data_IF_735139375694
#
_entry.id   IF_735139375694
#
_cell.length_a   1.000
_cell.length_b   1.000
_cell.length_c   1.000
_cell.angle_alpha   90.00
_cell.angle_beta   90.00
_cell.angle_gamma   90.00
#
_symmetry.space_group_name_H-M   'P 1'
#
loop_
_entity.id
_entity.type
_entity.pdbx_description
1 polymer ?
#
# COMPACT_ATOMS: atom_id res chain seq x y z
N UNK A 1 16.83 46.36 -39.54
CA UNK A 1 15.16 45.78 -38.62
C UNK A 1 15.35 45.14 -37.16
N UNK A 2 15.12 45.94 -36.38
CA UNK A 2 15.17 45.68 -35.45
C UNK A 2 14.24 44.65 -34.44
N UNK A 3 15.43 43.58 -33.68
CA UNK A 3 14.54 42.36 -33.21
C UNK A 3 13.55 42.54 -31.89
N UNK A 4 12.61 42.32 -31.92
CA UNK A 4 11.66 42.32 -30.65
C UNK A 4 12.02 41.53 -29.81
N UNK A 5 12.99 41.65 -28.73
CA UNK A 5 13.12 41.23 -27.19
C UNK A 5 11.54 40.65 -26.47
N UNK A 6 11.48 39.77 -26.36
CA UNK A 6 10.29 38.67 -25.09
C UNK A 6 10.52 39.24 -23.97
N UNK A 7 9.39 39.83 -23.22
CA UNK A 7 9.37 40.08 -22.06
C UNK A 7 9.70 38.94 -21.27
N UNK A 8 10.74 39.21 -20.15
CA UNK A 8 11.10 37.97 -18.91
C UNK A 8 9.49 38.55 -17.73
N UNK A 9 9.06 37.30 -18.06
CA UNK A 9 7.96 37.37 -16.99
C UNK A 9 8.28 37.07 -15.22
N UNK A 10 8.72 38.07 -14.82
CA UNK A 10 9.17 38.24 -13.38
C UNK A 10 8.16 37.12 -12.46
N UNK A 11 8.53 36.16 -11.93
CA UNK A 11 7.90 35.26 -11.51
C UNK A 11 7.93 35.81 -9.97
N UNK A 12 7.44 36.58 -9.53
CA UNK A 12 7.55 36.86 -7.71
C UNK A 12 7.17 35.72 -7.29
N UNK A 13 8.08 34.89 -6.78
CA UNK A 13 8.21 33.73 -5.59
C UNK A 13 8.09 34.24 -4.10
N UNK A 14 6.61 35.21 -3.76
CA UNK A 14 6.67 35.27 -2.28
C UNK A 14 7.38 34.42 -1.16
N UNK A 15 8.77 34.06 -0.89
CA UNK A 15 8.91 33.12 0.05
C UNK A 15 8.51 33.74 1.30
N UNK A 16 7.34 32.74 1.62
CA UNK A 16 6.74 33.25 3.00
C UNK A 16 8.33 32.64 3.95
N UNK A 17 8.80 34.16 4.91
CA UNK A 17 9.69 33.96 5.46
C UNK A 17 9.11 33.11 6.79
N UNK A 18 9.62 31.88 7.13
CA UNK A 18 9.62 31.13 8.46
C UNK A 18 10.04 32.81 9.52
N UNK A 19 8.41 32.70 10.43
CA UNK A 19 9.26 33.51 11.64
C UNK A 19 10.08 32.59 12.85
N UNK A 20 9.75 31.49 13.06
CA UNK A 20 9.48 30.42 13.88
C UNK A 20 9.67 29.54 13.58
N UNK A 21 10.54 28.47 14.38
CA UNK A 21 10.54 26.96 14.22
C UNK A 21 10.00 26.76 15.84
N UNK A 22 9.18 26.02 16.01
CA UNK A 22 9.17 24.77 17.20
C UNK A 22 9.87 24.05 17.64
N UNK A 23 9.81 23.42 18.65
CA UNK A 23 10.65 22.21 18.81
C UNK A 23 10.24 21.27 19.80
N UNK A 24 9.38 20.18 19.86
CA UNK A 24 8.74 18.92 20.81
C UNK A 24 9.81 18.09 21.37
N UNK A 25 9.73 18.17 22.69
CA UNK A 25 10.47 17.13 23.33
C UNK A 25 9.98 15.55 22.94
N UNK A 26 10.54 14.53 22.87
CA UNK A 26 10.40 13.12 22.35
C UNK A 26 9.60 12.63 23.45
N UNK A 27 9.17 13.23 24.33
CA UNK A 27 8.37 12.15 25.66
C UNK A 27 7.06 13.19 25.87
N UNK A 28 7.36 14.58 25.22
CA UNK A 28 5.92 15.22 25.01
C UNK A 28 5.10 14.68 23.76
N UNK A 29 5.24 13.95 22.77
CA UNK A 29 5.01 13.78 21.75
C UNK A 29 3.43 12.33 22.14
N UNK A 30 2.25 13.29 22.23
CA UNK A 30 1.06 12.40 22.47
C UNK A 30 0.87 11.47 21.47
N UNK A 31 0.70 10.03 21.31
CA UNK A 31 0.00 9.40 20.54
C UNK A 31 -1.28 8.66 20.88
N UNK A 32 -2.21 8.10 20.23
CA UNK A 32 -3.28 7.20 20.18
C UNK A 32 -2.48 5.91 20.43
N UNK A 33 -3.20 5.60 21.60
CA UNK A 33 -3.48 4.04 21.67
C UNK A 33 -3.29 3.05 21.23
N UNK A 34 -4.49 3.49 19.77
CA UNK A 34 -4.70 2.55 19.30
C UNK A 34 -3.52 2.41 17.97
N UNK A 35 -2.58 2.98 17.69
CA UNK A 35 -1.38 2.79 16.81
C UNK A 35 -0.83 1.30 17.65
N UNK A 36 -0.80 1.42 18.85
CA UNK A 36 0.06 0.20 19.54
C UNK A 36 -0.49 -1.31 19.99
N UNK A 37 -1.48 -1.56 19.19
CA UNK A 37 -2.67 -2.28 19.42
C UNK A 37 -2.23 -2.93 17.85
N UNK A 38 -1.44 -3.92 17.72
CA UNK A 38 -1.91 -4.92 16.17
C UNK A 38 -3.34 -5.57 15.84
N UNK A 39 -3.09 -5.48 15.19
CA UNK A 39 -4.35 -6.50 13.97
C UNK A 39 -3.80 -7.74 14.20
N UNK A 40 -4.64 -8.74 14.57
CA UNK A 40 -4.04 -9.89 14.34
C UNK A 40 -5.14 -10.71 12.98
N UNK A 41 -4.28 -11.67 12.73
CA UNK A 41 -5.05 -12.31 11.64
C UNK A 41 -5.72 -13.67 12.58
N UNK A 42 -4.39 -13.95 13.79
CA UNK A 42 -5.27 -15.66 14.15
C UNK A 42 -4.60 -16.82 13.64
N UNK A 43 -3.51 -16.13 12.88
CA UNK A 43 -2.67 -17.04 12.39
C UNK A 43 -1.36 -17.08 12.28
N UNK A 44 -0.09 -18.06 12.28
CA UNK A 44 0.95 -17.99 12.35
C UNK A 44 1.81 -17.07 11.40
N UNK A 45 1.10 -16.48 10.35
CA UNK A 45 1.42 -14.91 9.72
C UNK A 45 1.99 -13.61 10.69
N UNK A 46 1.12 -14.17 11.80
CA UNK A 46 1.49 -12.74 12.72
C UNK A 46 2.22 -12.54 13.35
N UNK A 47 3.62 -13.84 13.76
CA UNK A 47 3.98 -13.52 13.93
C UNK A 47 5.88 -12.99 13.60
N UNK A 48 5.35 -13.14 12.17
CA UNK A 48 6.50 -12.51 11.03
C UNK A 48 5.91 -11.03 10.47
N UNK A 49 4.57 -10.35 11.07
CA UNK A 49 4.70 -9.41 10.76
C UNK A 49 4.87 -8.13 11.47
N UNK A 50 4.80 -8.54 13.05
CA UNK A 50 5.74 -7.94 14.29
C UNK A 50 5.94 -8.52 15.09
N UNK A 51 7.09 -8.00 16.00
CA UNK A 51 7.17 -8.64 17.42
C UNK A 51 6.16 -8.93 17.92
N UNK A 52 5.11 -7.90 17.96
CA UNK A 52 3.95 -8.59 19.21
C UNK A 52 3.00 -9.34 18.46
N UNK A 53 3.23 -9.62 17.45
CA UNK A 53 2.06 -10.36 16.39
C UNK A 53 1.16 -9.57 15.51
N UNK A 54 1.04 -9.44 14.27
CA UNK A 54 -0.10 -9.26 13.47
C UNK A 54 0.60 -7.81 12.72
N UNK A 55 -0.80 -6.92 12.49
CA UNK A 55 -0.07 -6.13 11.48
C UNK A 55 -0.68 -4.39 12.40
N UNK A 56 0.45 -3.47 12.51
CA UNK A 56 -0.02 -2.33 13.20
C UNK A 56 -0.87 -1.31 12.52
N UNK A 57 -1.90 -0.67 12.78
CA UNK A 57 -2.67 0.79 12.20
C UNK A 57 -1.38 1.39 11.88
N UNK A 58 -1.69 2.14 10.93
CA UNK A 58 -0.89 3.67 10.62
C UNK A 58 0.23 2.70 9.98
N UNK A 59 0.84 1.64 9.03
CA UNK A 59 1.92 0.96 8.61
C UNK A 59 1.60 0.87 7.01
N UNK A 60 2.94 0.48 6.27
CA UNK A 60 2.90 0.67 4.72
C UNK A 60 3.65 -0.94 4.86
N UNK A 61 3.35 -1.75 4.18
CA UNK A 61 4.17 -3.07 4.15
C UNK A 61 4.43 -2.76 2.14
N UNK A 62 5.10 -3.62 1.74
CA UNK A 62 5.15 -3.52 0.10
C UNK A 62 5.03 -4.97 0.66
N UNK A 63 4.72 -5.77 -0.84
CA UNK A 63 4.76 -7.33 -1.12
C UNK A 63 5.77 -7.35 -1.91
N UNK A 64 6.81 -7.98 -2.42
CA UNK A 64 7.44 -7.78 -4.40
C UNK A 64 7.61 -9.70 -3.87
N UNK A 65 7.43 -10.21 -5.28
CA UNK A 65 7.88 -11.66 -5.72
C UNK A 65 7.63 -11.73 -7.09
N UNK A 66 8.01 -12.99 -7.67
CA UNK A 66 7.42 -13.13 -8.67
C UNK A 66 6.50 -13.44 -9.40
N UNK A 67 6.35 -13.39 -10.74
CA UNK A 67 4.79 -13.97 -11.25
C UNK A 67 4.59 -14.93 -11.21
N UNK A 68 3.41 -14.94 -10.54
CA UNK A 68 3.12 -16.87 -10.29
C UNK A 68 3.30 -16.98 -8.78
N UNK A 69 4.18 -16.31 -8.21
CA UNK A 69 4.29 -17.13 -7.03
C UNK A 69 3.31 -16.70 -5.74
N UNK A 70 2.40 -16.37 -6.64
CA UNK A 70 1.13 -16.78 -5.37
C UNK A 70 1.10 -15.12 -4.47
N UNK A 71 1.06 -14.00 -4.82
CA UNK A 71 1.46 -13.02 -3.79
C UNK A 71 -0.04 -12.75 -3.43
N UNK A 72 -1.40 -12.73 -4.56
CA UNK A 72 -2.41 -12.09 -4.63
C UNK A 72 -3.19 -13.65 -3.53
N UNK A 73 -2.98 -14.37 -3.82
CA UNK A 73 -3.77 -15.37 -2.84
C UNK A 73 -3.41 -15.48 -2.06
N UNK A 74 -1.63 -15.41 -1.35
CA UNK A 74 -1.27 -15.11 0.36
C UNK A 74 -2.03 -14.10 0.80
N UNK A 75 -1.90 -13.05 0.08
CA UNK A 75 -2.30 -11.60 0.79
C UNK A 75 -3.95 -11.59 0.70
N UNK A 76 -4.74 -12.16 0.19
CA UNK A 76 -6.12 -12.21 0.14
C UNK A 76 -6.19 -13.59 0.73
N UNK A 77 -5.83 -14.31 1.54
CA UNK A 77 -5.97 -15.05 2.52
C UNK A 77 -5.76 -14.22 3.48
N UNK A 78 -4.32 -13.59 3.80
CA UNK A 78 -4.30 -12.63 4.96
C UNK A 78 -5.69 -11.36 5.21
N UNK A 79 -6.25 -10.98 4.12
CA UNK A 79 -7.01 -9.96 4.17
C UNK A 79 -8.36 -10.80 4.60
N UNK A 80 -8.84 -11.58 4.35
CA UNK A 80 -9.98 -12.15 4.53
C UNK A 80 -9.89 -13.21 6.22
N UNK A 81 -8.76 -13.70 6.40
CA UNK A 81 -8.36 -13.55 7.88
C UNK A 81 -9.02 -12.47 8.62
N UNK A 82 -8.15 -11.24 8.41
CA UNK A 82 -8.39 -9.61 8.76
C UNK A 82 -9.98 -9.62 9.46
N UNK A 83 -10.60 -9.82 7.83
CA UNK A 83 -11.94 -9.56 7.91
C UNK A 83 -13.01 -10.38 9.15
N UNK A 84 -12.50 -12.04 8.81
CA UNK A 84 -13.36 -12.60 9.95
C UNK A 84 -12.97 -12.37 11.53
N UNK A 85 -11.87 -11.47 11.79
CA UNK A 85 -11.87 -11.12 12.82
C UNK A 85 -12.59 -9.94 12.99
N UNK A 86 -13.66 -9.51 12.59
CA UNK A 86 -14.33 -8.26 12.69
C UNK A 86 -13.74 -7.04 12.01
N UNK A 87 -12.36 -7.07 11.47
CA UNK A 87 -11.39 -5.83 11.20
C UNK A 87 -12.71 -5.41 9.91
N UNK A 88 -12.61 -4.37 9.33
CA UNK A 88 -12.93 -3.15 8.10
C UNK A 88 -12.23 -3.81 6.85
N UNK A 89 -11.93 -4.34 6.18
CA UNK A 89 -11.30 -4.56 4.97
C UNK A 89 -11.70 -4.17 3.64
N UNK A 90 -10.73 -3.59 2.76
CA UNK A 90 -10.82 -3.23 1.59
C UNK A 90 -9.93 -4.29 0.47
N UNK A 91 -10.78 -4.65 -0.77
CA UNK A 91 -8.75 -4.79 -1.80
C UNK A 91 -9.50 -3.84 -3.07
N UNK A 92 -8.18 -3.39 -3.19
CA UNK A 92 -8.33 -2.47 -4.42
C UNK A 92 -7.63 -3.00 -5.75
N UNK A 93 -8.50 -3.63 -6.41
CA UNK A 93 -7.69 -4.38 -7.72
C UNK A 93 -7.55 -3.62 -8.84
N UNK A 94 -6.47 -3.29 -8.75
CA UNK A 94 -5.66 -2.93 -10.18
C UNK A 94 -6.07 -3.88 -11.68
N UNK A 95 -5.08 -5.22 -11.23
CA UNK A 95 -4.76 -6.24 -12.50
C UNK A 95 -6.29 -7.16 -12.59
N UNK A 96 -6.72 -7.90 -11.93
CA UNK A 96 -8.07 -8.81 -11.98
C UNK A 96 -9.12 -7.93 -12.16
N UNK A 97 -10.34 -8.76 -12.63
CA UNK A 97 -11.67 -8.66 -13.17
C UNK A 97 -12.07 -9.23 -12.15
N UNK A 98 -13.84 -9.15 -12.60
CA UNK A 98 -14.46 -9.86 -11.76
C UNK A 98 -14.81 -11.07 -12.12
N UNK A 99 -14.42 -12.02 -13.69
CA UNK A 99 -14.53 -13.42 -13.64
C UNK A 99 -13.16 -13.98 -13.27
N UNK A 100 -11.38 -13.38 -13.15
CA UNK A 100 -10.73 -13.72 -12.18
C UNK A 100 -11.51 -13.75 -10.84
N UNK A 101 -11.79 -12.76 -10.22
CA UNK A 101 -12.30 -12.98 -8.90
C UNK A 101 -13.22 -14.31 -8.72
N UNK A 102 -14.07 -14.46 -9.31
CA UNK A 102 -14.81 -15.87 -9.84
C UNK A 102 -14.22 -16.98 -9.33
N UNK A 103 -13.44 -17.12 -10.38
CA UNK A 103 -12.11 -17.93 -9.90
C UNK A 103 -11.30 -18.11 -8.91
N UNK A 104 -11.13 -17.02 -8.42
CA UNK A 104 -10.66 -17.27 -6.60
C UNK A 104 -11.51 -17.73 -6.27
N UNK A 105 -12.61 -17.29 -5.64
CA UNK A 105 -13.56 -17.60 -4.60
C UNK A 105 -14.63 -18.53 -4.95
N UNK A 106 -14.12 -19.87 -5.93
CA UNK A 106 -14.50 -20.84 -6.18
C UNK A 106 -13.23 -21.74 -5.46
N UNK A 107 -12.38 -20.85 -5.82
CA UNK A 107 -11.26 -22.26 -4.61
C UNK A 107 -11.12 -21.76 -3.58
N UNK A 108 -11.43 -20.90 -2.96
CA UNK A 108 -10.97 -20.05 -1.48
C UNK A 108 -12.43 -19.25 -1.11
N UNK A 109 -13.35 -19.90 -0.92
CA UNK A 109 -15.09 -19.30 -0.62
C UNK A 109 -14.60 -18.52 0.40
N UNK A 110 -13.73 -18.30 1.22
CA UNK A 110 -13.32 -17.15 1.94
C UNK A 110 -13.37 -15.98 1.47
N UNK A 111 -12.77 -15.77 0.58
CA UNK A 111 -12.71 -14.79 -0.37
C UNK A 111 -14.22 -14.05 -0.47
N UNK A 112 -14.95 -15.05 -0.84
CA UNK A 112 -16.69 -13.78 -1.26
C UNK A 112 -16.99 -13.14 -0.63
N UNK A 113 -16.33 -12.94 1.18
CA UNK A 113 -16.97 -11.87 1.82
C UNK A 113 -16.03 -10.73 1.95
N UNK A 114 -14.31 -10.45 1.06
CA UNK A 114 -14.01 -9.28 1.11
C UNK A 114 -14.74 -8.68 0.12
N UNK A 115 -14.82 -7.18 0.89
CA UNK A 115 -15.15 -6.07 -0.27
C UNK A 115 -13.94 -5.49 -1.24
N UNK A 116 -14.36 -5.38 -2.78
CA UNK A 116 -13.30 -5.10 -3.71
C UNK A 116 -13.76 -3.91 -4.27
N UNK A 117 -13.44 -2.90 -4.73
CA UNK A 117 -12.99 -2.27 -5.61
C UNK A 117 -12.04 -2.34 -6.86
N UNK A 118 -13.18 -2.84 -7.72
CA UNK A 118 -12.51 -2.81 -9.36
C UNK A 118 -12.01 -1.54 -10.06
N UNK A 119 -11.03 -1.47 -10.41
CA UNK A 119 -10.53 0.10 -10.81
C UNK A 119 -10.77 -0.03 -12.45
N UNK A 120 -11.13 -1.36 -12.66
CA UNK A 120 -11.08 -1.24 -14.31
C UNK A 120 -12.39 -0.90 -14.46
N UNK A 121 -13.52 -0.74 -13.70
CA UNK A 121 -15.23 -0.19 -13.30
C UNK A 121 -14.78 1.43 -13.76
N UNK A 122 -13.95 1.49 -13.40
CA UNK A 122 -14.05 3.68 -13.07
C UNK A 122 -12.85 4.27 -14.28
N UNK A 123 -12.44 4.06 -15.69
CA UNK A 123 -11.50 4.53 -16.38
C UNK A 123 -11.27 5.42 -16.27
N UNK A 124 -12.59 6.37 -16.07
CA UNK A 124 -12.47 7.69 -16.03
C UNK A 124 -12.37 8.47 -15.50
N UNK A 125 -12.18 7.93 -13.80
CA UNK A 125 -12.15 8.76 -13.00
C UNK A 125 -11.65 7.56 -11.77
N UNK A 126 -10.45 6.87 -12.21
CA UNK A 126 -9.31 6.40 -10.91
C UNK A 126 -9.36 6.62 -9.83
N UNK A 127 -8.61 7.94 -9.80
CA UNK A 127 -7.80 8.59 -8.64
C UNK A 127 -9.41 9.10 -7.97
N UNK A 128 -10.98 9.68 -8.46
CA UNK A 128 -11.99 9.78 -7.50
C UNK A 128 -12.29 8.50 -6.88
N UNK A 129 -12.09 7.42 -7.62
CA UNK A 129 -12.62 6.40 -6.74
C UNK A 129 -12.09 5.77 -5.57
N UNK A 130 -10.71 5.49 -6.05
CA UNK A 130 -9.82 5.01 -4.81
C UNK A 130 -10.11 6.37 -3.37
N UNK A 131 -9.88 7.37 -3.92
CA UNK A 131 -9.79 8.49 -2.80
C UNK A 131 -11.56 8.40 -1.86
N UNK A 132 -12.43 8.41 -2.62
CA UNK A 132 -13.88 8.26 -1.93
C UNK A 132 -13.96 6.70 -1.13
N UNK A 133 -13.45 5.55 -1.95
CA UNK A 133 -13.34 4.64 -1.35
C UNK A 133 -12.61 4.50 -0.09
N UNK A 134 -11.21 5.02 0.41
CA UNK A 134 -10.50 5.10 1.52
C UNK A 134 -11.34 5.91 2.52
N UNK A 135 -11.83 7.18 1.81
CA UNK A 135 -12.76 7.90 2.79
C UNK A 135 -13.48 7.13 3.18
N UNK A 136 -14.00 6.02 3.30
CA UNK A 136 -15.05 5.12 4.09
C UNK A 136 -14.93 4.42 5.31
N UNK A 137 -13.50 4.13 5.25
CA UNK A 137 -12.71 4.21 6.51
C UNK A 137 -12.32 2.52 6.70
N UNK A 138 -11.15 1.87 6.68
CA UNK A 138 -10.75 0.74 6.72
C UNK A 138 -9.54 0.07 8.13
N UNK A 139 -9.57 -0.54 8.25
CA UNK A 139 -8.62 -1.06 9.45
C UNK A 139 -7.33 -1.46 8.36
N UNK A 140 -7.71 -2.31 7.22
CA UNK A 140 -6.79 -2.85 6.21
C UNK A 140 -6.94 -2.72 4.55
N UNK A 141 -6.01 -2.34 3.65
CA UNK A 141 -6.32 -2.26 2.88
C UNK A 141 -5.31 -3.11 1.98
N UNK A 142 -5.93 -4.31 0.96
CA UNK A 142 -4.65 -4.07 0.46
C UNK A 142 -4.84 -3.36 -1.29
N UNK A 143 -3.59 -3.67 -2.01
CA UNK A 143 -3.68 -3.27 -3.76
C UNK A 143 -3.00 -3.75 -4.26
N UNK A 144 -3.86 -4.21 -5.13
CA UNK A 144 -3.01 -4.97 -6.03
C UNK A 144 -2.96 -4.81 -7.47
N UNK A 145 -2.41 -4.07 -8.43
CA UNK A 145 -0.87 -3.74 -8.20
C UNK A 145 -0.98 -2.06 -8.34
N UNK A 146 0.47 -1.84 -6.75
CA UNK A 146 0.64 -0.46 -6.86
C UNK A 146 1.08 0.10 -7.83
N UNK A 147 1.54 -0.71 -8.95
CA UNK A 147 2.40 0.24 -10.39
C UNK A 147 0.72 0.11 -11.77
N UNK A 148 -0.11 -0.62 -11.03
CA UNK A 148 -1.58 -0.70 -11.91
C UNK A 148 -2.48 0.48 -11.72
N UNK A 149 -2.58 0.95 -10.26
CA UNK A 149 -3.56 2.11 -10.05
C UNK A 149 -2.86 3.48 -10.02
N UNK A 150 -1.23 3.10 -9.82
CA UNK A 150 -0.67 4.48 -10.19
C UNK A 150 -1.05 4.79 -11.90
N UNK A 151 -0.41 3.78 -12.67
CA UNK A 151 -0.25 3.97 -14.23
C UNK A 151 -2.23 4.44 -14.56
N UNK A 152 -3.12 4.16 -13.74
CA UNK A 152 -4.58 4.06 -14.30
C UNK A 152 -4.34 6.10 -14.07
N UNK A 153 -4.32 6.26 -12.94
CA UNK A 153 -4.30 7.45 -12.55
C UNK A 153 -3.31 8.86 -13.27
N UNK A 154 -1.78 8.08 -13.58
CA UNK A 154 -1.18 8.67 -14.46
C UNK A 154 -1.74 9.36 -15.25
N UNK A 155 -2.69 8.17 -16.58
CA UNK A 155 -3.09 8.49 -17.50
C UNK A 155 -4.40 9.47 -17.80
N UNK A 156 -5.17 8.89 -16.80
CA UNK A 156 -6.45 9.49 -16.12
C UNK A 156 -6.19 11.37 -16.19
N UNK A 157 -5.05 11.76 -15.26
CA UNK A 157 -4.86 12.96 -14.93
C UNK A 157 -3.55 13.26 -15.77
N UNK A 158 -3.07 12.93 -16.69
CA UNK A 158 -1.55 13.37 -17.96
C UNK A 158 -0.86 13.95 -16.92
N UNK A 159 -0.38 12.81 -16.00
CA UNK A 159 1.19 13.18 -14.63
C UNK A 159 2.09 12.57 -15.59
N UNK A 160 3.06 13.35 -14.28
CA UNK A 160 4.23 12.25 -14.81
C UNK A 160 4.08 10.86 -13.75
N UNK A 161 4.61 9.60 -14.13
CA UNK A 161 4.76 9.11 -13.00
C UNK A 161 5.13 9.36 -11.70
N UNK A 162 6.19 10.00 -11.64
CA UNK A 162 6.71 10.40 -10.53
C UNK A 162 5.10 11.35 -9.45
N UNK A 163 4.54 12.35 -10.34
CA UNK A 163 3.89 13.03 -9.52
C UNK A 163 2.42 12.10 -9.61
N UNK A 164 1.90 10.88 -9.59
CA UNK A 164 1.17 10.05 -9.41
C UNK A 164 1.26 9.21 -8.24
N UNK A 165 2.66 8.39 -8.37
CA UNK A 165 3.49 8.34 -7.28
C UNK A 165 3.61 8.98 -5.75
N UNK A 166 3.53 10.19 -6.33
CA UNK A 166 3.48 10.81 -5.04
C UNK A 166 2.32 11.05 -4.48
N UNK A 167 1.23 11.28 -5.11
CA UNK A 167 0.22 11.39 -4.83
C UNK A 167 -0.47 10.19 -3.91
N UNK A 168 -0.01 8.89 -4.53
CA UNK A 168 -0.86 8.09 -4.16
C UNK A 168 -0.52 7.91 -2.60
N UNK A 169 1.21 7.93 -2.76
CA UNK A 169 1.77 7.69 -1.50
C UNK A 169 1.15 8.96 -0.48
N UNK A 170 0.97 10.16 -0.63
CA UNK A 170 0.22 10.76 -0.06
C UNK A 170 -0.76 10.99 0.76
N UNK A 171 -1.95 10.49 -0.31
CA UNK A 171 -3.09 9.69 -0.27
C UNK A 171 -3.12 8.21 1.19
N UNK A 172 -2.53 7.61 1.13
CA UNK A 172 -1.83 6.81 1.97
C UNK A 172 -1.39 7.03 3.09
N UNK A 173 -0.40 7.68 3.25
CA UNK A 173 0.14 9.00 4.42
C UNK A 173 -1.16 9.74 5.10
N UNK A 174 -1.88 10.20 4.37
CA UNK A 174 -3.20 10.58 5.36
C UNK A 174 -4.03 9.65 5.51
N UNK A 175 -4.08 8.68 5.52
CA UNK A 175 -4.90 7.80 5.54
C UNK A 175 -4.43 6.66 7.25
N UNK A 176 -3.10 6.38 6.93
CA UNK A 176 -2.04 6.07 7.89
C UNK A 176 -2.28 7.12 9.07
N UNK A 177 -2.20 8.40 8.76
CA UNK A 177 -2.39 8.93 10.54
C UNK A 177 -3.37 9.52 10.89
N UNK A 178 -4.30 10.26 10.35
CA UNK A 178 -5.89 9.90 10.52
C UNK A 178 -6.91 10.25 9.90
N UNK A 179 -7.11 9.08 8.80
CA UNK A 179 -7.91 8.96 7.75
C UNK A 179 -9.50 9.16 7.95
N UNK A 180 -10.03 9.18 9.41
CA UNK A 180 -11.61 9.47 9.14
C UNK A 180 -12.31 8.73 10.04
N UNK A 181 -13.21 9.45 11.07
CA UNK A 181 -14.26 8.81 12.18
C UNK A 181 -13.97 7.53 12.63
N UNK A 182 -14.45 6.27 10.96
CA UNK A 182 -14.51 5.58 11.36
C UNK A 182 -13.31 4.40 11.22
N UNK A 183 -11.98 4.92 10.53
CA UNK A 183 -11.04 4.18 10.94
C UNK A 183 -10.15 5.44 10.98
N UNK A 184 -9.31 5.78 12.09
CA UNK A 184 -8.18 6.54 12.25
C UNK A 184 -6.95 6.43 11.41
N UNK A 185 -6.47 5.30 11.58
CA UNK A 185 -5.32 4.67 11.00
C UNK A 185 -5.16 3.55 10.22
N UNK A 186 -5.34 3.50 9.37
CA UNK A 186 -5.26 2.08 7.73
C UNK A 186 -3.75 2.05 7.86
N UNK A 187 -3.94 0.79 7.58
CA UNK A 187 -2.76 -0.12 7.80
C UNK A 187 -2.77 -0.58 6.09
N UNK A 188 -1.82 -0.28 5.40
CA UNK A 188 -1.72 -0.38 4.00
C UNK A 188 -0.76 -1.90 3.53
N UNK A 189 -1.28 -2.24 2.44
CA UNK A 189 -0.61 -3.90 2.06
C UNK A 189 -0.44 -3.64 0.57
N UNK A 190 0.98 -3.39 0.12
CA UNK A 190 0.73 -3.06 -1.10
C UNK A 190 1.55 -4.15 -1.95
N UNK A 191 1.10 -4.88 -3.66
CA UNK A 191 1.69 -5.77 -3.88
C UNK A 191 2.11 -4.95 -4.80
N UNK A 192 4.07 -5.12 -5.42
CA UNK A 192 4.65 -4.66 -6.13
C UNK A 192 5.27 -5.41 -7.12
N UNK A 193 5.12 -4.89 -8.17
CA UNK A 193 5.87 -5.76 -9.45
C UNK A 193 7.33 -5.71 -9.12
N UNK A 194 8.57 -6.41 -9.64
CA UNK A 194 9.98 -6.81 -9.78
C UNK A 194 9.87 -6.53 -10.71
N UNK A 195 11.40 -5.69 -10.82
CA UNK A 195 12.39 -6.13 -12.38
C UNK A 195 12.72 -7.19 -13.08
N UNK A 196 13.37 -7.33 -14.07
CA UNK A 196 13.71 -8.41 -14.44
C UNK A 196 15.35 -8.92 -14.19
N UNK A 197 15.85 -7.89 -13.56
CA UNK A 197 16.58 -7.72 -12.56
C UNK A 197 16.52 -8.14 -11.30
N UNK A 198 15.39 -8.62 -10.83
CA UNK A 198 15.45 -9.42 -9.45
C UNK A 198 15.22 -7.67 -8.78
N UNK A 199 14.68 -6.50 -8.67
CA UNK A 199 15.09 -5.53 -8.02
C UNK A 199 13.91 -4.94 -7.81
N UNK A 200 13.34 -3.82 -6.86
CA UNK A 200 12.00 -3.83 -6.48
C UNK A 200 11.37 -2.53 -7.81
N UNK A 201 10.77 -2.34 -8.66
CA UNK A 201 10.36 -1.94 -9.63
C UNK A 201 9.45 -0.31 -8.85
N UNK A 202 10.41 0.68 -8.58
CA UNK A 202 9.51 1.35 -7.81
C UNK A 202 10.83 2.57 -7.71
N UNK A 203 10.45 4.02 -7.41
CA UNK A 203 11.41 5.19 -6.43
C UNK A 203 12.15 4.61 -4.96
N UNK A 204 13.50 4.83 -5.13
CA UNK A 204 13.39 5.02 -3.79
C UNK A 204 13.12 5.45 -2.43
N UNK A 205 11.83 6.73 -3.11
CA UNK A 205 11.12 7.52 -1.97
C UNK A 205 10.09 6.38 -1.67
N UNK A 206 9.35 5.67 -2.53
CA UNK A 206 8.71 4.21 -1.76
C UNK A 206 9.32 3.35 -0.93
N UNK A 207 10.11 2.81 -0.94
CA UNK A 207 11.27 2.14 0.14
C UNK A 207 11.39 2.94 1.15
N UNK A 208 12.18 4.39 0.88
CA UNK A 208 11.73 4.97 2.11
C UNK A 208 10.73 4.97 3.46
N UNK A 209 9.63 5.26 2.56
CA UNK A 209 8.12 5.66 2.97
C UNK A 209 7.91 4.56 3.50
N UNK A 210 7.71 3.00 3.28
CA UNK A 210 7.38 1.83 3.70
C UNK A 210 7.64 1.76 4.73
N UNK A 211 6.82 0.99 5.73
CA UNK A 211 7.08 0.56 7.64
C UNK A 211 7.87 -0.86 7.17
N UNK A 212 7.52 -1.48 6.32
CA UNK A 212 7.95 -3.15 6.11
C UNK A 212 7.90 -3.55 4.25
N UNK A 213 9.22 -4.09 3.91
CA UNK A 213 9.11 -4.78 3.07
C UNK A 213 9.53 -6.12 3.07
N UNK A 214 8.21 -6.94 2.40
CA UNK A 214 8.28 -8.63 2.29
C UNK A 214 8.52 -8.89 1.10
N UNK A 215 9.14 -10.18 0.74
CA UNK A 215 9.70 -10.46 -0.48
C UNK A 215 8.69 -12.58 -0.39
N UNK A 216 7.75 -12.30 -1.09
CA UNK A 216 7.64 -13.95 -1.21
C UNK A 216 8.15 -14.58 -2.76
N UNK A 217 9.03 -15.72 -2.22
CA UNK A 217 10.00 -16.52 -2.73
C UNK A 217 9.26 -17.87 -3.04
N UNK A 218 9.94 -18.86 -4.00
CA UNK A 218 9.76 -20.33 -3.75
C UNK A 218 11.08 -21.07 -3.59
N UNK A 219 10.89 -21.86 -2.43
CA UNK A 219 12.04 -22.83 -2.04
C UNK A 219 12.07 -23.86 -2.48
N UNK A 220 13.33 -24.45 -3.51
CA UNK A 220 13.23 -25.29 -5.04
C UNK A 220 12.77 -25.18 -6.00
N UNK A 221 12.73 -26.18 -6.75
CA UNK A 221 12.39 -26.04 -8.09
C UNK A 221 10.94 -27.03 -8.53
N UNK A 222 10.25 -26.72 -9.39
CA UNK A 222 9.30 -27.37 -9.88
C UNK A 222 7.67 -27.22 -9.35
N UNK A 223 6.68 -28.31 -9.32
CA UNK A 223 5.88 -28.08 -8.94
C UNK A 223 5.76 -28.17 -7.71
N UNK A 224 6.71 -29.04 -6.63
CA UNK A 224 6.66 -29.58 -5.31
C UNK A 224 7.39 -28.37 -4.17
N UNK A 225 8.15 -27.11 -5.55
CA UNK A 225 8.70 -26.16 -4.58
C UNK A 225 7.83 -25.28 -3.73
N UNK A 226 8.04 -25.36 -2.37
CA UNK A 226 7.38 -24.60 -1.31
C UNK A 226 7.48 -23.14 -1.16
N UNK A 227 6.69 -22.11 -0.66
CA UNK A 227 6.96 -20.60 -0.44
C UNK A 227 6.92 -20.49 0.55
N UNK A 228 8.30 -19.41 0.83
CA UNK A 228 8.28 -18.43 1.75
C UNK A 228 8.27 -16.99 1.68
N UNK A 229 7.67 -16.41 3.24
CA UNK A 229 7.76 -14.86 3.07
C UNK A 229 8.96 -14.36 3.92
N UNK A 230 9.39 -13.51 3.82
CA UNK A 230 10.79 -12.91 4.24
C UNK A 230 10.67 -11.96 4.08
N UNK A 231 11.02 -10.84 5.46
CA UNK A 231 10.80 -9.87 5.84
C UNK A 231 12.57 -8.78 5.51
N UNK A 232 12.46 -8.02 5.06
CA UNK A 232 13.59 -7.03 4.21
C UNK A 232 14.06 -5.93 4.81
N UNK A 233 13.38 -5.50 5.51
CA UNK A 233 12.76 -4.73 6.19
C UNK A 233 11.20 -4.67 7.47
N UNK A 234 11.41 -4.38 8.52
CA UNK A 234 10.55 -4.01 9.26
C UNK A 234 11.17 -3.37 10.62
N UNK A 235 10.05 -2.29 10.49
CA UNK A 235 10.34 -1.16 11.36
C UNK A 235 9.85 -2.06 12.72
N UNK A 236 8.92 -2.60 12.69
CA UNK A 236 7.57 -3.37 13.91
C UNK A 236 7.98 -4.26 14.38
N UNK A 237 8.99 -5.44 13.83
CA UNK A 237 9.65 -6.85 14.00
C UNK A 237 10.90 -6.92 12.78
N UNK A 238 11.02 -8.65 13.15
CA UNK A 238 12.51 -8.70 12.73
C UNK A 238 12.29 -9.25 11.04
N UNK A 239 13.71 -9.27 11.08
CA UNK A 239 14.25 -9.60 9.36
C UNK A 239 15.00 -10.65 9.28
N UNK A 240 14.64 -11.27 7.51
CA UNK A 240 15.60 -12.71 7.77
C UNK A 240 14.46 -13.88 8.17
N UNK A 241 14.04 -14.12 8.46
CA UNK A 241 13.00 -14.82 9.46
C UNK A 241 11.84 -15.48 8.09
N UNK A 242 11.76 -16.40 7.68
CA UNK A 242 10.83 -17.29 6.69
C UNK A 242 10.26 -17.85 7.72
N UNK A 243 8.68 -17.77 6.92
CA UNK A 243 7.60 -18.49 7.16
C UNK A 243 6.83 -19.20 5.37
#
# INVERSE_FOLDING_TARGET
MAGRGRPRKNATTSKTMLKHVEFTKMHDVKFDPSLFTPIKTGTIVDTVLSNEGGIFPGTNTIVIGDPGVGKSTVLLDLLANFQAKGKRVLFVSGEMNEIDMFGYVKRYPKFGRVPILFMQNYPQNPKAAIELSLDQGFDVVLIDSWAEVNDMVQEEMGWTRKKAESWLLDLMDKHNKAGNERCKHTAFINIQQMTKGGDFAGSNRIKHMTTAMAQLKFDGRGRDALRYMVFSKNRRGDVGDKI
#
